data_IF_312834146619
#
_entry.id   IF_312834146619
#
_cell.length_a   1.000
_cell.length_b   1.000
_cell.length_c   1.000
_cell.angle_alpha   90.00
_cell.angle_beta   90.00
_cell.angle_gamma   90.00
#
_symmetry.space_group_name_H-M   'P 1'
#
loop_
_entity.id
_entity.type
_entity.pdbx_description
1 polymer ?
#
# COMPACT_ATOMS: atom_id res chain seq x y z
N UNK A 1 8.54 10.91 0.11
CA UNK A 1 9.71 10.29 1.30
C UNK A 1 8.21 9.28 1.66
N UNK A 2 8.49 7.68 1.58
CA UNK A 2 7.99 7.37 1.36
C UNK A 2 7.40 7.37 3.40
N UNK A 3 6.14 7.04 3.71
CA UNK A 3 5.70 7.79 5.14
C UNK A 3 3.99 6.87 5.20
N UNK A 4 3.60 7.36 6.20
CA UNK A 4 2.21 6.50 6.79
C UNK A 4 1.44 7.82 8.19
N UNK A 5 0.64 8.45 8.16
CA UNK A 5 0.15 8.53 9.85
C UNK A 5 0.18 7.53 10.44
N UNK A 6 0.25 6.60 10.63
CA UNK A 6 0.66 5.40 11.56
C UNK A 6 2.28 5.76 11.74
N UNK A 7 2.75 6.06 12.49
CA UNK A 7 4.35 5.95 12.56
C UNK A 7 5.01 4.43 12.81
N UNK A 8 4.16 3.65 12.73
CA UNK A 8 4.47 2.38 13.04
C UNK A 8 5.06 1.19 11.99
N UNK A 9 4.27 2.19 11.10
CA UNK A 9 4.55 1.34 9.74
C UNK A 9 5.34 1.88 8.53
N UNK A 10 5.97 3.10 8.96
CA UNK A 10 7.25 3.44 8.06
C UNK A 10 8.65 2.99 8.37
N UNK A 11 8.97 2.44 7.34
CA UNK A 11 10.09 1.41 7.18
C UNK A 11 9.96 -0.12 7.26
N UNK A 12 8.52 -0.32 6.96
CA UNK A 12 8.09 -1.44 6.24
C UNK A 12 8.46 -2.04 5.15
N UNK A 13 9.26 -2.93 5.14
CA UNK A 13 9.57 -3.38 3.32
C UNK A 13 9.12 -4.26 2.90
N UNK A 14 8.41 -5.24 1.98
CA UNK A 14 8.36 -6.90 1.56
C UNK A 14 7.59 -6.57 0.31
N UNK A 15 6.92 -7.81 -0.21
CA UNK A 15 6.36 -7.99 -1.41
C UNK A 15 4.99 -7.77 -1.17
N UNK A 16 4.35 -6.98 -2.13
CA UNK A 16 2.78 -7.11 -1.87
C UNK A 16 2.06 -8.24 -2.11
N UNK A 17 1.78 -9.47 -1.44
CA UNK A 17 1.25 -10.36 -1.74
C UNK A 17 -0.62 -10.21 -1.61
N UNK A 18 -1.55 -9.38 -1.51
CA UNK A 18 -3.03 -9.34 -1.50
C UNK A 18 -3.25 -8.11 -1.61
N UNK A 19 -4.40 -7.28 -2.05
CA UNK A 19 -4.95 -5.86 -2.33
C UNK A 19 -6.33 -5.83 -2.90
N UNK A 20 -6.97 -5.30 -0.97
CA UNK A 20 -8.36 -5.15 -1.09
C UNK A 20 -8.52 -3.49 -1.31
N UNK A 21 -9.87 -3.56 -1.04
CA UNK A 21 -10.54 -2.14 -1.82
C UNK A 21 -9.92 -0.94 -0.56
N UNK A 22 -8.90 -1.22 0.78
CA UNK A 22 -8.39 -0.16 1.90
C UNK A 22 -7.29 -0.78 2.19
N UNK A 23 -6.80 -1.90 1.90
CA UNK A 23 -5.79 -2.63 2.48
C UNK A 23 -4.85 -3.05 1.49
N UNK A 24 -3.76 -3.07 2.25
CA UNK A 24 -2.49 -3.81 0.88
C UNK A 24 -1.66 -4.78 2.30
N UNK A 25 -1.62 -5.79 1.65
CA UNK A 25 -0.92 -7.18 2.25
C UNK A 25 0.74 -7.12 2.42
N UNK A 26 1.33 -6.74 2.97
CA UNK A 26 2.95 -7.01 2.72
C UNK A 26 3.64 -8.66 3.13
N UNK A 27 3.91 -9.00 2.33
CA UNK A 27 4.84 -9.92 2.93
C UNK A 27 6.18 -9.59 3.08
N UNK A 28 6.58 -9.20 4.88
CA UNK A 28 7.58 -9.11 5.39
C UNK A 28 8.40 -10.13 6.05
N UNK A 29 9.80 -9.82 5.85
CA UNK A 29 10.56 -11.13 6.78
C UNK A 29 10.17 -11.03 7.86
N UNK A 30 9.35 -10.87 8.72
CA UNK A 30 8.65 -10.81 10.24
C UNK A 30 7.40 -11.25 9.36
N UNK A 31 6.75 -11.96 8.61
CA UNK A 31 5.31 -12.40 8.10
C UNK A 31 4.56 -11.62 7.93
N UNK A 32 3.60 -11.49 6.94
CA UNK A 32 2.58 -11.00 6.66
C UNK A 32 2.02 -9.81 7.45
N UNK A 33 2.29 -8.10 6.78
CA UNK A 33 1.34 -7.06 7.41
C UNK A 33 0.03 -6.61 7.12
N UNK A 34 -0.53 -5.95 7.24
CA UNK A 34 -1.58 -5.18 6.66
C UNK A 34 -1.46 -3.97 6.62
N UNK A 35 -1.68 -2.85 5.90
CA UNK A 35 -1.27 -1.65 5.33
C UNK A 35 -2.63 -1.00 5.06
N UNK A 36 -3.25 -0.01 5.56
CA UNK A 36 -3.66 0.95 4.88
C UNK A 36 -3.02 1.78 4.05
N UNK A 37 -4.64 1.93 3.03
CA UNK A 37 -4.05 2.89 1.56
C UNK A 37 -4.14 3.86 1.77
N UNK A 38 -5.10 4.63 2.82
CA UNK A 38 -5.77 5.65 3.18
C UNK A 38 -4.51 6.15 4.48
N UNK A 39 -3.54 7.38 4.16
CA UNK A 39 -2.96 8.22 4.55
C UNK A 39 -1.50 7.75 4.28
N UNK A 40 -1.51 6.53 3.23
CA UNK A 40 0.35 5.94 3.24
C UNK A 40 1.06 6.48 1.93
N UNK A 41 2.00 6.67 1.83
CA UNK A 41 2.96 6.77 0.66
C UNK A 41 3.88 5.87 0.50
N UNK A 42 3.94 5.42 -0.32
CA UNK A 42 4.28 4.11 -0.32
C UNK A 42 5.62 4.25 -1.63
N UNK A 43 6.90 3.46 -1.34
CA UNK A 43 8.20 3.46 -2.36
C UNK A 43 7.47 2.41 -3.13
N UNK A 44 7.04 2.46 -4.51
CA UNK A 44 7.13 1.10 -5.45
C UNK A 44 8.25 1.37 -7.18
N UNK A 45 9.13 0.53 -7.00
CA UNK A 45 9.75 0.58 -8.64
C UNK A 45 10.73 2.01 -8.10
N UNK A 46 11.11 2.45 -7.65
CA UNK A 46 11.24 3.65 -7.04
C UNK A 46 11.26 5.21 -7.35
N UNK A 47 9.66 5.20 -7.20
CA UNK A 47 8.70 5.99 -7.40
C UNK A 47 7.81 5.79 -6.27
N UNK A 48 7.54 6.96 -5.38
CA UNK A 48 6.53 7.61 -4.64
C UNK A 48 4.81 7.68 -4.98
N UNK A 49 4.34 6.53 -4.85
CA UNK A 49 2.86 6.17 -4.93
C UNK A 49 2.08 6.83 -3.75
N UNK A 50 1.01 7.77 -3.64
CA UNK A 50 -0.18 8.16 -2.77
C UNK A 50 -1.26 6.79 -2.79
N UNK A 51 -0.90 6.16 -1.09
CA UNK A 51 -1.95 5.32 -1.37
C UNK A 51 -3.47 5.89 -0.92
N UNK A 52 -3.87 7.01 -1.32
CA UNK A 52 -5.14 7.34 -1.88
C UNK A 52 -5.86 7.18 -3.31
N UNK A 53 -4.57 7.01 -4.30
CA UNK A 53 -4.33 6.38 -5.97
C UNK A 53 -4.85 5.19 -5.72
N UNK A 54 -4.65 4.53 -4.67
CA UNK A 54 -4.81 3.09 -4.75
C UNK A 54 -6.43 2.71 -4.13
N UNK A 55 -6.99 3.52 -4.05
CA UNK A 55 -8.16 3.15 -3.01
C UNK A 55 -9.27 2.84 -3.97
N UNK A 56 -10.33 2.06 -3.84
CA UNK A 56 -11.37 1.33 -4.30
C UNK A 56 -10.86 -0.03 -4.85
N UNK A 57 -11.10 -1.28 -5.21
CA UNK A 57 -11.22 -2.43 -5.73
C UNK A 57 -10.35 -2.49 -7.02
N UNK A 58 -9.18 -3.27 -7.55
CA UNK A 58 -8.50 -3.33 -8.25
C UNK A 58 -8.58 -2.96 -9.49
N UNK A 59 -10.03 -3.94 -9.58
CA UNK A 59 -10.47 -3.49 -10.86
C UNK A 59 -11.46 -2.33 -11.46
N UNK A 60 -11.92 -2.29 -10.59
CA UNK A 60 -12.56 -0.68 -10.31
C UNK A 60 -11.51 0.33 -11.11
N UNK A 61 -10.25 0.59 -10.69
CA UNK A 61 -8.99 1.30 -11.15
C UNK A 61 -8.73 1.19 -12.26
N UNK A 62 -8.62 -0.48 -12.57
CA UNK A 62 -8.06 -0.92 -14.28
C UNK A 62 -9.30 -0.21 -15.32
N UNK A 63 -10.44 -0.87 -15.15
CA UNK A 63 -10.98 -0.67 -16.21
C UNK A 63 -11.42 1.06 -16.31
N UNK A 64 -11.31 1.74 -15.61
CA UNK A 64 -12.02 3.43 -15.70
C UNK A 64 -13.67 3.34 -15.65
N UNK A 65 -14.19 4.52 -15.91
CA UNK A 65 -15.25 5.06 -16.06
C UNK A 65 -15.38 4.27 -17.74
#
# INVERSE_FOLDING_TARGET
>A
MAGSSNHCLVGLNGTVIDETKHMLVLQTAKGPRWIPKQGSTLLVGGQYVSGEELRGRLHERLTGP
#
